data_IF_207383435357
#
_entry.id   IF_207383435357
#
_cell.length_a   1.000
_cell.length_b   1.000
_cell.length_c   1.000
_cell.angle_alpha   90.00
_cell.angle_beta   90.00
_cell.angle_gamma   90.00
#
_symmetry.space_group_name_H-M   'P 1'
#
loop_
_entity.id
_entity.type
_entity.pdbx_description
1 polymer ?
#
# COMPACT_ATOMS: atom_id res chain seq x y z
N UNK A 1 -10.53 -11.17 -6.49
CA UNK A 1 -10.21 -10.36 -5.17
C UNK A 1 -11.91 -9.70 -4.42
N UNK A 2 -11.69 -10.07 -3.25
CA UNK A 2 -13.33 -9.58 -2.69
C UNK A 2 -13.25 -8.17 -2.35
N UNK A 3 -13.88 -7.67 -2.51
CA UNK A 3 -14.19 -5.94 -2.84
C UNK A 3 -15.20 -5.66 -1.48
N UNK A 4 -15.78 -6.56 -0.78
CA UNK A 4 -16.37 -6.23 0.64
C UNK A 4 -15.09 -5.85 1.43
N UNK A 5 -13.85 -6.70 1.92
CA UNK A 5 -12.77 -6.47 2.49
C UNK A 5 -12.63 -4.76 2.13
N UNK A 6 -11.94 -3.90 3.23
CA UNK A 6 -11.64 -2.77 3.46
C UNK A 6 -10.33 -2.51 2.45
N UNK A 7 -9.52 -1.65 1.81
CA UNK A 7 -8.39 -1.36 1.46
C UNK A 7 -7.97 -0.71 2.55
N UNK A 8 -6.88 -1.21 3.43
CA UNK A 8 -6.69 -0.70 4.52
C UNK A 8 -5.15 0.55 4.42
N UNK A 9 -5.39 1.75 5.13
CA UNK A 9 -4.73 2.75 5.19
C UNK A 9 -3.82 2.70 6.50
N UNK A 10 -2.36 2.34 5.34
CA UNK A 10 -0.57 1.68 5.87
C UNK A 10 0.02 2.60 5.42
N UNK A 11 1.19 2.44 6.39
CA UNK A 11 2.58 2.93 6.22
C UNK A 11 3.10 1.51 5.42
N UNK A 12 4.50 1.55 4.36
CA UNK A 12 5.13 0.38 3.98
C UNK A 12 5.65 -0.41 5.31
N UNK A 13 5.88 0.49 6.75
CA UNK A 13 6.65 -0.11 7.18
C UNK A 13 5.71 -1.37 8.76
N UNK A 14 3.84 -0.89 7.94
CA UNK A 14 3.18 -2.13 8.78
C UNK A 14 2.81 -2.77 7.89
N UNK A 15 3.62 -2.69 6.63
CA UNK A 15 3.01 -3.68 5.58
C UNK A 15 3.94 -5.04 5.78
N UNK A 16 5.19 -4.87 6.28
CA UNK A 16 6.43 -5.53 6.64
C UNK A 16 5.57 -6.69 7.21
N UNK A 17 4.49 -6.60 8.67
CA UNK A 17 4.23 -7.15 9.51
C UNK A 17 2.81 -7.90 9.19
N UNK A 18 2.89 -8.06 7.70
CA UNK A 18 1.78 -8.40 7.21
C UNK A 18 1.60 -10.04 6.91
N UNK A 19 0.71 -11.13 7.31
CA UNK A 19 1.10 -12.39 6.86
C UNK A 19 0.56 -13.19 6.08
N UNK A 20 0.76 -13.71 5.08
CA UNK A 20 0.04 -14.66 3.79
C UNK A 20 -1.15 -15.67 4.42
N UNK A 21 -2.16 -15.85 3.92
CA UNK A 21 -3.41 -16.72 5.06
C UNK A 21 -3.32 -17.88 4.02
N UNK A 22 -2.51 -18.74 4.04
CA UNK A 22 -2.49 -20.34 3.81
C UNK A 22 -4.29 -20.98 3.65
N UNK A 23 -5.12 -20.72 2.39
CA UNK A 23 -6.36 -21.33 2.66
C UNK A 23 -6.75 -21.08 1.50
N UNK A 24 -7.05 -22.29 0.63
CA UNK A 24 -7.22 -22.72 -0.82
C UNK A 24 -8.61 -21.74 -1.56
N UNK A 25 -8.91 -21.56 -0.85
CA UNK A 25 -10.35 -20.51 -1.30
C UNK A 25 -10.51 -18.77 -1.58
N UNK A 26 -8.86 -18.37 -0.77
CA UNK A 26 -8.87 -16.92 -0.53
C UNK A 26 -7.58 -16.02 -1.20
N UNK A 27 -7.04 -16.83 -2.49
CA UNK A 27 -5.96 -16.78 -2.92
C UNK A 27 -5.61 -14.87 -2.63
N UNK A 28 -4.56 -14.63 -2.43
CA UNK A 28 -3.57 -13.20 -2.51
C UNK A 28 -4.28 -12.39 -1.13
N UNK A 29 -4.65 -13.26 0.40
CA UNK A 29 -5.53 -12.61 1.43
C UNK A 29 -4.43 -12.57 2.36
N UNK A 30 -4.02 -11.30 2.93
CA UNK A 30 -3.16 -11.25 3.95
C UNK A 30 -3.86 -10.68 5.60
N UNK A 31 -2.69 -10.82 7.03
CA UNK A 31 -3.74 -10.41 8.01
C UNK A 31 -2.84 -9.42 8.46
N UNK A 32 -3.12 -8.65 8.88
CA UNK A 32 -2.44 -7.41 9.61
C UNK A 32 -2.93 -7.71 11.23
N UNK A 33 -2.34 -8.44 11.99
CA UNK A 33 -2.69 -8.87 13.55
C UNK A 33 -4.19 -9.54 13.31
N UNK A 34 -5.74 -9.00 13.57
CA UNK A 34 -6.58 -10.10 13.69
C UNK A 34 -7.35 -9.21 12.26
N UNK A 35 -7.07 -8.61 11.41
CA UNK A 35 -7.41 -7.83 10.49
C UNK A 35 -7.64 -8.37 9.04
N UNK A 36 -8.29 -8.88 8.44
CA UNK A 36 -7.89 -9.74 6.79
C UNK A 36 -8.15 -8.76 6.02
N UNK A 37 -7.21 -8.82 4.67
CA UNK A 37 -7.06 -7.45 3.68
C UNK A 37 -6.60 -8.44 2.83
N UNK A 38 -6.94 -7.80 1.35
CA UNK A 38 -6.43 -7.92 0.03
C UNK A 38 -6.00 -6.81 -0.75
N UNK A 39 -6.39 -5.61 -0.29
CA UNK A 39 -5.87 -4.24 -1.00
C UNK A 39 -5.42 -3.42 0.27
N UNK A 40 -4.32 -2.30 -0.51
CA UNK A 40 -3.81 -1.39 0.72
C UNK A 40 -3.69 0.40 -0.06
N UNK A 41 -4.16 1.14 0.66
CA UNK A 41 -3.91 2.43 0.23
C UNK A 41 -3.34 2.94 1.04
N UNK A 42 -1.86 3.55 0.47
CA UNK A 42 -1.26 3.98 0.61
C UNK A 42 -0.43 5.25 0.00
N UNK A 43 0.06 6.65 0.28
CA UNK A 43 0.67 7.71 -0.56
C UNK A 43 2.01 7.93 -0.11
N UNK A 44 3.09 8.65 -0.91
CA UNK A 44 4.15 8.59 -0.76
C UNK A 44 4.72 9.24 -2.03
N UNK A 45 6.14 9.14 -2.20
CA UNK A 45 7.05 10.11 -3.54
C UNK A 45 7.29 8.72 -4.34
N UNK A 46 6.64 8.68 -5.85
CA UNK A 46 7.59 7.98 -6.89
C UNK A 46 8.65 8.21 -6.74
N UNK A 47 9.77 6.78 -6.98
CA UNK A 47 11.33 6.93 -7.07
C UNK A 47 11.37 5.80 -7.81
N UNK A 48 12.55 6.19 -8.72
CA UNK A 48 12.80 5.26 -9.92
C UNK A 48 13.58 4.14 -9.58
N UNK A 49 13.09 3.10 -9.73
CA UNK A 49 14.05 1.61 -9.61
C UNK A 49 15.52 2.15 -10.63
N UNK A 50 17.01 1.09 -10.08
CA UNK A 50 17.78 1.87 -10.94
C UNK A 50 17.66 1.34 -12.36
N UNK A 51 18.06 1.92 -13.36
CA UNK A 51 18.24 1.53 -14.91
C UNK A 51 16.70 1.81 -15.72
N UNK A 52 15.89 2.18 -14.96
CA UNK A 52 14.69 2.33 -15.72
C UNK A 52 13.78 1.58 -15.37
N UNK A 53 13.97 0.81 -14.18
CA UNK A 53 13.25 -0.27 -13.56
C UNK A 53 11.81 0.00 -13.45
N UNK A 54 10.66 -0.69 -12.55
CA UNK A 54 9.17 -0.27 -12.24
C UNK A 54 9.65 0.94 -11.23
N UNK A 55 8.86 1.48 -10.80
CA UNK A 55 8.08 2.68 -9.86
C UNK A 55 7.82 1.89 -8.74
N UNK A 56 8.93 2.89 -7.63
CA UNK A 56 8.65 2.96 -6.15
C UNK A 56 8.16 3.59 -5.48
N UNK A 57 7.35 3.51 -4.78
CA UNK A 57 6.39 4.65 -4.03
C UNK A 57 7.21 4.37 -2.81
N UNK A 58 8.12 5.32 -1.92
CA UNK A 58 8.80 5.64 -1.09
C UNK A 58 7.99 7.10 0.11
N UNK A 59 7.28 6.00 1.11
CA UNK A 59 6.36 7.17 2.16
C UNK A 59 6.73 7.30 2.93
N UNK A 60 8.30 7.21 3.54
CA UNK A 60 9.27 7.28 4.33
C UNK A 60 9.40 6.59 5.65
N UNK A 61 8.76 5.69 5.27
CA UNK A 61 8.99 4.43 6.27
C UNK A 61 8.77 3.07 5.65
N UNK A 62 9.81 2.80 4.43
CA UNK A 62 9.97 2.17 3.43
C UNK A 62 9.54 2.33 1.89
N UNK A 63 10.26 1.44 1.04
CA UNK A 63 9.51 1.33 -0.36
C UNK A 63 8.98 0.18 -0.11
N UNK A 64 7.89 0.63 -1.61
CA UNK A 64 7.33 -0.58 -2.03
C UNK A 64 7.12 -0.73 -3.77
N UNK A 65 7.24 -1.35 -4.31
CA UNK A 65 6.98 -1.87 -5.76
C UNK A 65 5.60 -1.15 -6.12
N UNK A 66 5.76 -0.34 -7.60
CA UNK A 66 4.31 -0.58 -8.22
C UNK A 66 4.18 -1.31 -9.42
N UNK A 67 3.16 -2.05 -9.60
CA UNK A 67 2.74 -3.04 -11.04
C UNK A 67 1.71 -2.47 -10.95
N UNK A 68 1.88 -1.39 -12.35
CA UNK A 68 1.35 -0.96 -13.17
C UNK A 68 0.81 -1.56 -14.37
N UNK A 69 -0.62 -1.68 -14.52
CA UNK A 69 -0.99 -1.96 -15.74
C UNK A 69 -0.71 -0.66 -17.40
N UNK A 70 -1.28 -1.59 -18.30
CA UNK A 70 -1.17 -0.47 -19.60
C UNK A 70 -1.70 1.04 -19.70
N UNK A 71 -2.78 0.83 -18.48
CA UNK A 71 -3.83 2.12 -18.87
C UNK A 71 -3.30 3.11 -17.94
N UNK A 72 -2.17 3.22 -17.02
CA UNK A 72 -1.19 3.66 -15.97
C UNK A 72 0.00 3.97 -16.65
N UNK A 73 0.63 3.54 -17.61
CA UNK A 73 1.66 3.92 -18.30
C UNK A 73 1.67 5.32 -18.92
N UNK A 74 0.02 5.10 -19.83
CA UNK A 74 -0.33 6.66 -20.16
C UNK A 74 -0.12 7.91 -19.48
N UNK A 75 -0.22 7.82 -18.06
CA UNK A 75 -0.20 8.70 -17.11
C UNK A 75 1.37 8.95 -17.38
N UNK A 76 1.21 10.84 -17.18
CA UNK A 76 2.81 11.31 -17.10
C UNK A 76 3.49 11.24 -15.92
N UNK A 77 3.18 9.86 -15.02
CA UNK A 77 3.88 9.84 -14.25
C UNK A 77 5.67 9.64 -14.29
N UNK A 78 5.59 10.46 -12.49
CA UNK A 78 7.44 10.99 -13.30
C UNK A 78 7.79 10.87 -11.49
N UNK A 79 8.98 10.55 -11.66
CA UNK A 79 10.13 10.48 -10.70
C UNK A 79 9.87 11.47 -9.44
N UNK A 80 9.46 12.05 -8.39
CA UNK A 80 9.66 12.88 -7.54
C UNK A 80 7.88 13.44 -7.53
N UNK A 81 6.83 13.06 -7.71
CA UNK A 81 5.59 12.93 -7.41
C UNK A 81 5.42 12.46 -6.38
N UNK A 82 4.34 13.17 -5.22
CA UNK A 82 3.36 12.56 -4.66
C UNK A 82 2.41 12.26 -5.21
N UNK A 83 2.11 11.09 -4.87
CA UNK A 83 1.06 10.37 -5.12
C UNK A 83 -0.17 9.17 -4.22
N UNK A 84 -0.97 8.96 -4.48
CA UNK A 84 -2.19 8.28 -3.98
C UNK A 84 -2.01 6.66 -4.75
N UNK A 85 -2.24 5.99 -3.89
CA UNK A 85 -2.08 4.52 -4.82
C UNK A 85 -3.11 3.63 -3.81
N UNK A 86 -4.09 2.80 -4.53
CA UNK A 86 -4.78 1.71 -4.16
C UNK A 86 -4.61 0.42 -5.08
N UNK A 87 -4.20 -0.53 -4.34
CA UNK A 87 -3.94 -1.70 -5.62
C UNK A 87 -3.83 -2.95 -4.51
N UNK A 88 -3.81 -4.25 -5.07
CA UNK A 88 -4.02 -5.45 -4.25
C UNK A 88 -2.30 -5.54 -3.97
N UNK A 89 -2.64 -5.95 -2.71
CA UNK A 89 -1.07 -5.96 -2.00
C UNK A 89 -0.77 -7.34 -2.21
N UNK A 90 0.86 -7.78 -2.46
CA UNK A 90 1.38 -9.39 -2.80
C UNK A 90 2.72 -9.29 -2.43
N UNK A 91 2.72 -10.07 -1.86
CA UNK A 91 4.07 -10.62 -0.82
C UNK A 91 4.86 -11.52 -2.06
N UNK A 92 6.12 -11.22 -1.76
CA UNK A 92 7.29 -11.84 -3.10
C UNK A 92 7.93 -13.00 -2.09
N UNK A 93 8.99 -13.17 -2.80
CA UNK A 93 9.90 -14.27 -2.45
C UNK A 93 10.45 -13.81 -1.43
N UNK A 94 11.46 -14.45 -0.31
CA UNK A 94 12.12 -13.49 0.03
C UNK A 94 13.72 -12.94 -0.22
N UNK A 95 12.99 -11.29 0.16
CA UNK A 95 14.53 -10.71 -0.34
C UNK A 95 14.25 -9.65 -1.60
N UNK A 96 13.26 -10.06 -1.59
CA UNK A 96 12.28 -9.66 -3.39
C UNK A 96 11.42 -7.80 -2.69
N UNK A 97 11.12 -6.95 -3.04
CA UNK A 97 10.55 -5.86 -2.18
C UNK A 97 9.01 -6.89 -2.65
N UNK A 98 7.83 -6.08 -1.34
CA UNK A 98 6.09 -6.58 -1.98
C UNK A 98 5.93 -5.49 -2.49
N UNK A 99 4.98 -5.84 -3.48
CA UNK A 99 4.01 -5.32 -4.80
C UNK A 99 2.49 -4.89 -4.31
N UNK A 100 2.89 -3.63 -4.96
CA UNK A 100 1.41 -3.28 -5.02
C UNK A 100 0.68 -3.81 -6.44
N UNK A 101 -0.45 -4.12 -7.05
CA UNK A 101 -0.91 -4.51 -8.21
C UNK A 101 -1.94 -3.15 -7.86
N UNK A 102 -1.46 -1.61 -9.07
CA UNK A 102 -2.13 -0.96 -8.66
C UNK A 102 -3.54 -1.05 -9.51
N UNK A 103 -4.99 -0.20 -9.12
CA UNK A 103 -6.20 -0.24 -9.01
C UNK A 103 -6.23 1.52 -9.40
N UNK A 104 -5.78 2.27 -8.79
CA UNK A 104 -5.92 3.74 -8.58
C UNK A 104 -4.68 4.42 -8.06
N UNK A 105 -4.30 5.24 -9.13
CA UNK A 105 -3.40 6.08 -8.86
C UNK A 105 -3.77 7.89 -8.86
N UNK A 106 -3.47 8.58 -8.08
CA UNK A 106 -4.01 10.03 -7.81
C UNK A 106 -2.65 10.89 -8.11
N UNK A 107 -2.17 11.86 -8.57
CA UNK A 107 -1.36 12.89 -8.49
C UNK A 107 -1.70 13.63 -7.36
N UNK A 108 -0.98 13.88 -6.38
CA UNK A 108 -1.22 14.74 -4.94
C UNK A 108 -0.14 15.65 -5.13
N UNK A 109 0.52 16.20 -5.70
CA UNK A 109 1.93 16.92 -5.69
C UNK A 109 1.44 18.08 -5.80
N UNK A 110 0.37 18.61 -6.17
CA UNK A 110 -0.27 20.32 -5.97
C UNK A 110 -0.24 20.41 -4.41
N UNK A 111 -0.80 19.59 -3.62
CA UNK A 111 -1.37 19.72 -2.17
C UNK A 111 -0.21 19.26 -1.10
N UNK A 112 0.88 20.23 -0.47
CA UNK A 112 1.79 20.06 -0.31
C UNK A 112 1.49 19.55 1.45
N UNK A 113 0.86 20.14 1.99
CA UNK A 113 0.39 19.44 3.11
C UNK A 113 -0.20 17.93 3.42
N UNK A 114 -0.58 17.27 2.11
CA UNK A 114 -1.15 15.99 1.98
C UNK A 114 0.11 14.91 2.53
N UNK A 115 1.44 15.15 2.12
CA UNK A 115 2.29 13.89 3.04
C UNK A 115 2.51 14.15 4.22
N UNK A 116 2.09 15.23 5.34
CA UNK A 116 1.85 15.19 6.79
C UNK A 116 0.18 14.66 6.97
N UNK A 117 -0.64 15.16 6.01
CA UNK A 117 -1.90 14.44 6.89
C UNK A 117 -2.24 12.68 6.15
N UNK A 118 -1.17 12.60 5.51
CA UNK A 118 -1.21 11.18 5.34
C UNK A 118 -0.83 10.16 6.47
N UNK A 119 0.58 10.75 7.39
CA UNK A 119 0.45 10.40 8.86
C UNK A 119 -0.74 10.24 9.81
N UNK A 120 -1.54 11.12 9.83
CA UNK A 120 -2.20 11.77 10.59
C UNK A 120 -3.20 11.30 10.44
N UNK A 121 -4.02 10.80 9.05
CA UNK A 121 -4.97 9.96 8.41
C UNK A 121 -4.55 8.55 8.69
N UNK A 122 -3.56 8.04 8.89
CA UNK A 122 -2.80 6.78 9.08
C UNK A 122 -3.73 6.02 10.77
N UNK A 123 -2.56 7.51 11.70
CA UNK A 123 -2.81 7.15 12.74
C UNK A 123 -4.12 6.87 13.07
N UNK A 124 -5.18 8.18 12.79
CA UNK A 124 -6.23 8.03 12.99
C UNK A 124 -7.31 6.38 12.62
N UNK A 125 -6.68 5.88 11.18
CA UNK A 125 -7.35 4.93 10.74
C UNK A 125 -6.65 3.89 11.96
N UNK A 126 -5.94 3.58 12.48
CA UNK A 126 -5.25 2.73 13.34
C UNK A 126 -5.89 2.82 14.95
N UNK A 127 -6.30 4.21 15.13
CA UNK A 127 -6.49 4.31 16.68
C UNK A 127 -8.17 4.19 16.22
N UNK A 128 -9.36 4.25 15.39
CA UNK A 128 -10.39 4.19 15.62
C UNK A 128 -10.32 2.64 14.76
N UNK A 129 -9.77 2.29 13.91
CA UNK A 129 -10.65 0.75 13.41
C UNK A 129 -9.93 -0.60 13.44
N UNK A 130 -8.21 -0.24 13.84
CA UNK A 130 -7.46 -1.09 13.85
C UNK A 130 -7.03 -2.13 14.99
N UNK A 131 -6.53 -0.60 15.97
CA UNK A 131 -6.15 -0.85 17.53
C UNK A 131 -7.28 -1.52 18.46
N UNK A 132 -8.60 -1.13 18.22
CA UNK A 132 -9.90 -1.92 18.68
C UNK A 132 -9.67 -3.46 18.22
N UNK A 133 -9.65 -4.06 16.94
CA UNK A 133 -9.35 -5.35 16.95
C UNK A 133 -8.69 -6.07 17.40
N UNK A 134 -6.97 -5.33 17.20
CA UNK A 134 -6.18 -5.94 18.31
C UNK A 134 -6.38 -5.92 18.92
N UNK A 135 -6.75 -5.42 20.25
CA UNK A 135 -6.74 -5.24 21.67
C UNK A 135 -8.16 -6.23 21.83
N UNK A 136 -9.31 -6.61 20.92
CA UNK A 136 -10.40 -7.63 21.14
C UNK A 136 -9.62 -9.07 21.68
N UNK A 137 -8.31 -9.73 20.62
CA UNK A 137 -8.17 -10.54 20.73
C UNK A 137 -6.67 -10.81 21.50
N UNK A 138 -6.52 -10.20 22.76
CA UNK A 138 -5.31 -10.33 23.34
C UNK A 138 -6.43 -10.88 24.83
#
# INVERSE_FOLDING_TARGET
MDYSLAALKLLCSQLKEAREVSSGSLQNSFTLGPILFQRAWLQGVLVSSDGGGPFLLDDGTGVIELSLSGEFRQRQLKVGMYVMVVGGYFLRAAGEPSVIKVHKIVDLSSSPNREAMWYLEVIEAYKLFYQPLMDEFM
#
